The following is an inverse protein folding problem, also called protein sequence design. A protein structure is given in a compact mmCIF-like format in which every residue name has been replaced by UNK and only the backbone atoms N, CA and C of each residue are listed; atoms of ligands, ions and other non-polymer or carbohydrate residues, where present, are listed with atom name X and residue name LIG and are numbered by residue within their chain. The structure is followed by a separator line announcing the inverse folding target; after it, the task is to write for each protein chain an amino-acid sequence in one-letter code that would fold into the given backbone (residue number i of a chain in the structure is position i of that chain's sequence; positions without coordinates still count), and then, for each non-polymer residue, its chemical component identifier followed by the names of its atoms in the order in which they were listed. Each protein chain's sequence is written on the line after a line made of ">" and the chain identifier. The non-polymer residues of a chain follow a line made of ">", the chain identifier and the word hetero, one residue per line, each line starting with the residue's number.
data_IF_647404653704
#
_entry.id   IF_647404653704
#
_cell.length_a   1.000
_cell.length_b   1.000
_cell.length_c   1.000
_cell.angle_alpha   90.00
_cell.angle_beta   90.00
_cell.angle_gamma   90.00
#
_symmetry.space_group_name_H-M   'P 1'
#
loop_
_entity.id
_entity.type
_entity.pdbx_description
1 polymer ?
#
# COMPACT_ATOMS: atom_id res chain seq x y z
N UNK A 1 7.98 8.23 -8.47
CA UNK A 1 8.26 7.39 -9.36
C UNK A 1 7.64 6.37 -9.67
N UNK A 2 7.57 6.38 -11.27
CA UNK A 2 5.70 5.97 -11.56
C UNK A 2 6.45 4.19 -11.78
N UNK A 3 7.74 3.26 -11.06
CA UNK A 3 7.88 2.27 -11.06
C UNK A 3 6.54 1.54 -10.43
N UNK A 4 5.65 1.79 -9.60
CA UNK A 4 4.67 1.53 -8.76
C UNK A 4 3.40 1.49 -9.92
N UNK A 5 3.19 2.14 -10.54
CA UNK A 5 2.38 2.80 -11.45
C UNK A 5 1.12 3.97 -10.35
N UNK A 6 1.49 3.80 -9.02
CA UNK A 6 0.45 4.48 -8.35
C UNK A 6 0.36 6.30 -8.27
N UNK A 7 0.68 6.17 -9.30
CA UNK A 7 0.27 7.78 -9.76
C UNK A 7 -1.07 8.87 -9.56
N UNK A 8 -1.75 8.13 -10.78
CA UNK A 8 -3.10 8.18 -11.17
C UNK A 8 -4.09 8.12 -9.71
N UNK A 9 -3.83 6.51 -9.23
CA UNK A 9 -4.80 5.77 -7.72
C UNK A 9 -4.35 7.02 -6.60
N UNK A 10 -3.07 7.63 -6.55
CA UNK A 10 -3.38 8.22 -5.20
C UNK A 10 -3.67 9.65 -6.22
N UNK A 11 -3.60 10.09 -7.39
CA UNK A 11 -4.12 11.58 -7.69
C UNK A 11 -6.14 11.60 -7.18
N UNK A 12 -6.69 10.28 -7.75
CA UNK A 12 -7.83 10.24 -7.80
C UNK A 12 -8.67 10.00 -6.19
N UNK A 13 -7.88 8.57 -5.16
CA UNK A 13 -7.89 8.82 -3.92
C UNK A 13 -8.13 10.34 -3.21
N UNK A 14 -6.96 11.26 -3.38
CA UNK A 14 -6.60 12.38 -3.00
C UNK A 14 -8.10 13.24 -3.20
N UNK A 15 -7.89 13.60 -4.18
CA UNK A 15 -9.47 14.18 -4.77
C UNK A 15 -10.70 13.94 -4.26
N UNK A 16 -10.80 12.30 -4.15
CA UNK A 16 -11.69 11.90 -3.34
C UNK A 16 -12.14 12.55 -1.90
N UNK A 17 -10.74 12.53 -0.86
CA UNK A 17 -10.66 12.64 0.31
C UNK A 17 -11.15 14.55 0.08
N UNK A 18 -10.23 15.32 -0.45
CA UNK A 18 -10.86 16.26 -0.71
C UNK A 18 -12.16 17.26 -0.87
N UNK A 19 -12.78 16.41 -1.59
CA UNK A 19 -13.64 16.56 -2.17
C UNK A 19 -14.96 16.23 -0.89
N UNK A 20 -14.79 15.24 -0.16
CA UNK A 20 -15.84 14.33 0.94
C UNK A 20 -15.29 15.97 2.32
N UNK A 21 -14.11 15.99 2.44
CA UNK A 21 -13.69 17.33 3.32
C UNK A 21 -14.44 18.52 2.75
N UNK A 22 -14.13 19.52 1.91
CA UNK A 22 -14.98 19.87 1.38
C UNK A 22 -16.60 20.39 1.66
N UNK A 23 -16.82 19.48 0.86
CA UNK A 23 -18.29 19.35 1.09
C UNK A 23 -18.91 19.57 2.91
N UNK A 24 -18.25 18.45 3.09
CA UNK A 24 -18.60 18.78 4.69
C UNK A 24 -18.04 19.75 5.54
N UNK A 25 -16.98 20.53 5.16
CA UNK A 25 -16.98 22.20 6.09
C UNK A 25 -17.89 22.98 5.70
N UNK A 26 -18.80 22.74 4.49
CA UNK A 26 -20.09 23.49 4.16
C UNK A 26 -19.48 25.23 3.96
N UNK A 27 -20.38 26.24 4.75
CA UNK A 27 -19.49 27.82 4.61
C UNK A 27 -18.47 28.35 5.78
N UNK A 28 -17.88 26.77 6.40
CA UNK A 28 -17.10 27.46 7.10
C UNK A 28 -15.21 27.81 6.62
N UNK A 29 -14.65 28.02 7.05
CA UNK A 29 -13.51 28.53 6.35
C UNK A 29 -12.13 27.26 6.56
N UNK A 30 -11.54 27.54 5.58
CA UNK A 30 -10.63 26.65 4.74
C UNK A 30 -9.36 27.24 5.55
N UNK A 31 -9.33 26.76 7.01
CA UNK A 31 -8.22 27.30 7.81
C UNK A 31 -7.13 26.31 7.68
N UNK A 32 -5.93 26.75 8.15
CA UNK A 32 -4.68 25.93 8.20
C UNK A 32 -4.76 24.92 8.98
N UNK A 33 -5.49 24.73 10.47
CA UNK A 33 -5.92 23.43 11.06
C UNK A 33 -6.50 22.86 9.76
N UNK A 34 -7.90 23.25 9.13
CA UNK A 34 -8.59 22.46 8.38
C UNK A 34 -7.60 21.69 6.88
N UNK A 35 -7.29 22.41 6.71
CA UNK A 35 -5.78 22.06 5.81
C UNK A 35 -4.93 20.86 5.64
N UNK A 36 -4.29 21.14 7.24
CA UNK A 36 -3.24 20.27 7.84
C UNK A 36 -4.28 19.12 7.88
N UNK A 37 -5.52 18.87 8.36
CA UNK A 37 -6.51 18.05 9.45
C UNK A 37 -6.87 17.10 7.53
N UNK A 38 -7.01 17.77 6.69
CA UNK A 38 -7.59 16.70 5.55
C UNK A 38 -6.28 16.43 4.54
N UNK A 39 -5.11 17.38 4.54
CA UNK A 39 -3.89 16.46 4.16
C UNK A 39 -3.85 14.98 4.61
N UNK A 40 -3.80 15.17 5.99
CA UNK A 40 -3.45 13.75 7.14
C UNK A 40 -4.07 12.90 6.68
N UNK A 41 -5.49 12.84 6.54
CA UNK A 41 -6.55 11.85 6.17
C UNK A 41 -5.68 11.39 4.70
N UNK A 42 -5.55 12.20 4.03
CA UNK A 42 -4.95 11.68 2.20
C UNK A 42 -3.80 10.77 2.58
N UNK A 43 -2.61 11.57 3.97
CA UNK A 43 -1.02 11.05 4.37
C UNK A 43 -1.13 9.58 4.84
N UNK A 44 -2.37 8.99 5.60
CA UNK A 44 -2.58 8.54 5.82
C UNK A 44 -2.34 7.01 5.23
N UNK A 45 -2.86 7.45 3.79
CA UNK A 45 -2.97 6.31 2.99
C UNK A 45 -1.91 6.55 2.25
N UNK A 46 -1.30 7.47 1.59
CA UNK A 46 -0.39 7.82 0.38
C UNK A 46 0.88 7.61 1.66
N UNK A 47 1.19 7.66 2.62
CA UNK A 47 2.35 7.46 2.94
C UNK A 47 2.78 5.85 2.66
N UNK A 48 1.81 4.64 2.85
CA UNK A 48 2.24 3.42 2.74
C UNK A 48 2.56 3.19 1.24
N UNK A 49 1.82 3.79 0.19
CA UNK A 49 2.23 4.04 -1.48
C UNK A 49 3.67 4.09 -1.76
N UNK A 50 3.94 5.40 -0.67
CA UNK A 50 5.33 6.06 -1.21
C UNK A 50 6.64 5.11 -0.69
N UNK A 51 6.33 4.58 0.71
CA UNK A 51 7.07 3.27 1.64
C UNK A 51 6.98 2.47 0.25
N UNK A 52 6.20 1.91 0.10
CA UNK A 52 6.15 0.80 -0.87
C UNK A 52 7.15 1.04 -2.05
N UNK A 53 6.57 2.26 -2.79
CA UNK A 53 7.37 3.04 -3.90
C UNK A 53 9.05 2.66 -3.83
N UNK A 54 8.95 3.44 -2.67
CA UNK A 54 11.08 3.81 -2.28
C UNK A 54 11.53 2.07 -2.15
N UNK A 55 10.63 1.44 -1.48
CA UNK A 55 11.12 0.70 -1.64
C UNK A 55 11.64 -0.96 -2.69
N UNK A 56 10.95 -0.19 -3.85
CA UNK A 56 11.01 -1.12 -5.31
C UNK A 56 12.42 -0.26 -5.76
N UNK A 57 12.92 1.02 -5.59
CA UNK A 57 13.73 1.51 -6.03
C UNK A 57 15.36 1.73 -5.26
N UNK A 58 15.19 1.07 -4.40
CA UNK A 58 16.47 0.41 -3.73
C UNK A 58 16.80 -1.02 -4.05
N UNK A 59 17.79 -1.87 -4.14
CA UNK A 59 18.26 -3.15 -4.18
C UNK A 59 16.99 -3.90 -3.16
N UNK A 60 16.56 -4.78 -3.99
CA UNK A 60 15.66 -5.49 -3.05
C UNK A 60 16.40 -6.12 -2.00
N UNK A 61 15.73 -6.27 -0.81
CA UNK A 61 16.09 -7.30 0.89
C UNK A 61 16.04 -8.58 0.42
N UNK A 62 16.43 -9.69 0.38
CA UNK A 62 16.60 -10.59 0.74
C UNK A 62 15.40 -11.27 1.01
N UNK A 63 14.30 -11.44 1.80
CA UNK A 63 13.29 -11.32 2.30
C UNK A 63 12.03 -10.82 1.01
N UNK A 64 12.38 -9.63 0.11
CA UNK A 64 11.18 -9.63 -1.47
C UNK A 64 11.83 -10.49 -2.02
N UNK A 65 12.55 -10.86 -2.53
CA UNK A 65 13.34 -11.82 -3.38
C UNK A 65 12.71 -12.79 -3.11
N UNK A 66 12.89 -13.60 -2.20
CA UNK A 66 12.12 -14.80 -1.45
C UNK A 66 10.79 -14.46 -1.81
N UNK A 67 9.64 -13.88 -1.53
CA UNK A 67 8.41 -13.38 -1.95
C UNK A 67 8.21 -13.50 -2.98
N UNK A 68 9.02 -12.55 -4.22
CA UNK A 68 9.10 -12.74 -5.21
C UNK A 68 9.30 -13.88 -5.99
N UNK A 69 10.15 -14.46 -5.48
CA UNK A 69 10.41 -15.92 -5.94
C UNK A 69 9.54 -16.96 -5.92
N UNK A 70 9.04 -17.30 -4.41
CA UNK A 70 7.33 -17.74 -4.04
C UNK A 70 6.04 -16.92 -4.82
N UNK A 71 6.16 -15.86 -5.15
CA UNK A 71 4.94 -15.57 -5.91
C UNK A 71 5.00 -16.25 -7.07
N UNK A 72 6.43 -16.56 -8.00
CA UNK A 72 6.34 -16.76 -9.22
C UNK A 72 5.97 -18.43 -9.33
N UNK A 73 5.63 -19.15 -8.27
CA UNK A 73 5.63 -20.17 -8.35
C UNK A 73 4.11 -20.86 -7.61
N UNK A 74 3.43 -20.01 -7.06
CA UNK A 74 2.23 -19.71 -6.69
C UNK A 74 1.21 -18.68 -6.82
N UNK A 75 0.10 -19.45 -7.27
CA UNK A 75 -0.52 -18.84 -7.84
C UNK A 75 -1.22 -17.79 -6.54
N UNK A 76 -1.80 -18.54 -5.45
CA UNK A 76 -2.27 -17.61 -3.92
C UNK A 76 -1.55 -16.47 -3.80
N UNK A 77 -0.22 -16.35 -3.63
CA UNK A 77 0.79 -15.27 -3.06
C UNK A 77 0.78 -14.30 -4.60
N UNK A 78 0.94 -14.93 -5.78
CA UNK A 78 0.92 -13.48 -6.81
C UNK A 78 -0.86 -13.28 -7.18
N UNK A 79 -1.72 -13.73 -6.71
CA UNK A 79 -2.93 -13.53 -7.07
C UNK A 79 -3.15 -11.91 -5.28
N UNK A 80 -2.48 -12.28 -4.62
CA UNK A 80 -2.57 -11.33 -3.52
C UNK A 80 -1.24 -10.55 -3.56
N UNK A 81 -0.48 -10.40 -4.16
CA UNK A 81 0.49 -9.13 -4.43
C UNK A 81 -0.11 -8.38 -5.99
N UNK A 82 -0.55 -9.19 -6.72
CA UNK A 82 -1.29 -8.07 -7.70
C UNK A 82 -2.49 -7.60 -7.06
N UNK A 83 -3.23 -8.11 -6.20
CA UNK A 83 -4.57 -7.36 -5.93
C UNK A 83 -3.94 -6.16 -4.81
N UNK A 84 -2.77 -6.06 -4.14
CA UNK A 84 -1.89 -5.15 -3.28
C UNK A 84 -1.74 -3.67 -4.48
N UNK A 85 -1.66 -4.04 -5.71
CA UNK A 85 -1.45 -2.66 -6.69
C UNK A 85 -2.59 -1.91 -5.99
N UNK A 86 -4.04 -2.80 -5.87
CA UNK A 86 -4.52 -1.60 -5.85
C UNK A 86 -4.95 -0.74 -4.26
N UNK A 87 -4.32 -1.80 -3.37
CA UNK A 87 -4.33 -1.18 -1.86
C UNK A 87 -3.09 -1.41 -1.06
N UNK A 88 -2.04 -0.78 -1.75
CA UNK A 88 -0.73 -1.04 -1.26
C UNK A 88 -0.34 -1.03 0.58
N UNK A 89 -1.46 -0.63 1.22
CA UNK A 89 -1.43 -0.86 2.66
C UNK A 89 -1.43 -2.12 2.88
N UNK A 90 -1.57 -2.95 2.19
CA UNK A 90 -1.97 -4.69 2.40
C UNK A 90 -0.41 -5.48 2.13
N UNK A 91 0.41 -4.55 1.53
CA UNK A 91 1.78 -5.48 1.68
C UNK A 91 2.77 -5.05 3.09
N UNK A 92 2.07 -4.22 3.94
CA UNK A 92 2.76 -4.32 5.29
C UNK A 92 1.97 -5.24 6.63
N UNK A 93 2.81 -5.93 6.98
CA UNK A 93 3.90 -5.29 7.26
C UNK A 93 4.26 -6.52 6.41
N UNK A 94 4.39 -7.89 5.80
CA UNK A 94 5.22 -8.57 5.34
C UNK A 94 6.11 -8.52 4.07
N UNK A 95 5.56 -7.12 3.86
CA UNK A 95 7.06 -6.76 2.51
C UNK A 95 7.93 -6.10 3.50
N UNK A 96 7.90 -5.16 4.60
CA UNK A 96 8.68 -4.37 5.07
C UNK A 96 9.30 -4.80 6.34
N UNK A 97 9.05 -6.49 6.60
CA UNK A 97 9.60 -7.22 7.93
C UNK A 97 9.87 -8.69 7.16
N UNK A 98 11.09 -8.96 7.71
CA UNK A 98 11.95 -10.53 7.44
C UNK A 98 10.64 -11.49 8.07
N UNK A 99 11.07 -11.15 9.35
CA UNK A 99 10.18 -12.42 10.08
C UNK A 99 8.42 -12.42 9.75
N UNK A 100 7.96 -11.06 9.23
CA UNK A 100 6.41 -11.13 8.81
C UNK A 100 6.70 -11.82 7.61
N UNK A 101 7.12 -11.59 6.65
CA UNK A 101 7.49 -12.56 5.32
C UNK A 101 7.46 -13.80 5.61
N UNK A 102 7.87 -14.12 6.41
CA UNK A 102 8.62 -15.88 5.99
C UNK A 102 7.52 -16.32 6.78
N UNK A 103 6.45 -15.85 7.95
CA UNK A 103 5.46 -15.89 8.77
C UNK A 103 4.24 -16.03 7.58
N UNK A 104 4.24 -15.17 6.45
CA UNK A 104 3.21 -14.95 5.48
C UNK A 104 3.17 -16.24 4.75
N UNK A 105 4.74 -16.48 3.90
CA UNK A 105 4.90 -17.17 3.08
C UNK A 105 4.35 -18.76 3.45
N UNK A 106 4.98 -18.98 4.74
CA UNK A 106 4.29 -20.26 5.76
C UNK A 106 3.09 -20.45 5.79
N UNK A 107 2.35 -19.30 5.95
CA UNK A 107 0.53 -19.70 6.00
C UNK A 107 -0.04 -20.11 4.48
N UNK A 108 1.21 -19.68 3.31
CA UNK A 108 0.42 -19.75 2.07
C UNK A 108 1.03 -21.42 1.62
N UNK A 109 2.13 -22.24 2.30
CA UNK A 109 2.35 -23.19 1.86
C UNK A 109 1.58 -24.62 2.77
N UNK A 110 1.32 -23.76 3.87
CA UNK A 110 0.50 -25.01 4.50
C UNK A 110 -0.91 -25.21 4.40
N UNK A 111 -1.51 -24.05 3.47
CA UNK A 111 -2.65 -24.89 2.87
C UNK A 111 -2.78 -26.26 2.20
N UNK A 112 -3.00 -27.45 2.93
CA UNK A 112 -3.59 -28.07 2.70
C UNK A 112 -4.00 -28.81 4.32
N UNK A 113 -5.76 -28.62 4.47
CA UNK A 113 -5.65 -29.05 5.26
C UNK A 113 -7.36 -29.36 5.32
N UNK A 114 -7.64 -30.72 4.84
CA UNK A 114 -9.02 -31.42 4.57
C UNK A 114 -9.57 -31.36 2.87
#
# INVERSE_FOLDING_TARGET
>A
DPITGQGSNNAAKCSKIYFDAILANDNQSFSEQWMVQTFERYWAYAEKVVAWTNSLLLPPEPHVVELLAAASQNQSIASIMANNFDDPRAFAPWWFDADQAQAFLASKNTAKVA
#
